data_IF_247112392594
#
_entry.id   IF_247112392594
#
_cell.length_a   1.000
_cell.length_b   1.000
_cell.length_c   1.000
_cell.angle_alpha   90.00
_cell.angle_beta   90.00
_cell.angle_gamma   90.00
#
_symmetry.space_group_name_H-M   'P 1'
#
loop_
_entity.id
_entity.type
_entity.pdbx_description
1 polymer ?
#
# COMPACT_ATOMS: atom_id res chain seq x y z
N UNK A 1 0.64 25.06 -2.45
CA UNK A 1 1.44 23.93 -1.82
C UNK A 1 1.21 22.62 -2.91
N UNK A 2 2.38 22.01 -3.34
CA UNK A 2 2.24 21.25 -4.33
C UNK A 2 1.61 19.98 -3.73
N UNK A 3 0.70 19.24 -4.12
CA UNK A 3 -0.05 17.97 -3.92
C UNK A 3 1.22 16.92 -3.92
N UNK A 4 0.66 15.51 -2.99
CA UNK A 4 1.73 14.68 -2.44
C UNK A 4 1.76 13.90 -4.08
N UNK A 5 2.80 13.00 -4.31
CA UNK A 5 3.46 12.36 -5.02
C UNK A 5 2.02 11.20 -5.00
N UNK A 6 1.49 10.39 -5.89
CA UNK A 6 0.38 9.06 -5.49
C UNK A 6 0.88 8.09 -6.70
N UNK A 7 1.05 7.02 -6.37
CA UNK A 7 0.93 6.06 -7.20
C UNK A 7 -0.37 6.22 -8.65
N UNK A 8 0.12 5.85 -9.67
CA UNK A 8 -0.46 6.04 -10.73
C UNK A 8 -1.77 4.45 -10.94
N UNK A 9 -2.75 4.95 -11.68
CA UNK A 9 -3.96 3.52 -11.48
C UNK A 9 -3.27 1.89 -11.48
N UNK A 10 -2.44 2.03 -12.86
CA UNK A 10 -1.49 0.65 -13.10
C UNK A 10 -0.70 -0.04 -11.99
N UNK A 11 0.11 0.96 -10.86
CA UNK A 11 1.08 0.60 -9.85
C UNK A 11 -0.02 -0.03 -9.16
N UNK A 12 -0.86 0.69 -8.60
CA UNK A 12 -2.33 0.31 -7.57
C UNK A 12 -2.97 -0.91 -7.99
N UNK A 13 -3.18 -0.90 -8.97
CA UNK A 13 -3.75 -2.61 -10.14
C UNK A 13 -2.71 -3.86 -9.59
N UNK A 14 -1.23 -3.29 -9.94
CA UNK A 14 -0.24 -4.25 -9.50
C UNK A 14 0.20 -4.67 -8.27
N UNK A 15 -0.04 -3.79 -7.41
CA UNK A 15 0.07 -4.22 -6.39
C UNK A 15 -1.11 -4.64 -5.74
N UNK A 16 -2.43 -4.83 -5.79
CA UNK A 16 -3.67 -5.33 -5.73
C UNK A 16 -3.60 -6.89 -5.98
N UNK A 17 -2.73 -6.84 -6.93
CA UNK A 17 -2.79 -8.33 -7.67
C UNK A 17 -1.80 -9.42 -6.85
N UNK A 18 -0.54 -8.50 -6.28
CA UNK A 18 0.22 -9.48 -5.51
C UNK A 18 -0.31 -9.74 -3.87
N UNK A 19 -0.58 -8.55 -3.62
CA UNK A 19 -1.39 -9.00 -2.50
C UNK A 19 -2.42 -9.40 -2.20
N UNK A 20 -3.47 -9.91 -3.12
CA UNK A 20 -4.61 -10.90 -2.59
C UNK A 20 -5.36 -9.76 -2.31
N UNK A 21 -6.77 -9.94 -1.94
CA UNK A 21 -8.07 -9.24 -1.58
C UNK A 21 -8.67 -10.19 0.02
N UNK A 22 -8.81 -10.11 0.84
CA UNK A 22 -9.67 -10.50 1.74
C UNK A 22 -11.12 -9.64 2.40
N UNK A 23 -12.15 -9.94 2.27
CA UNK A 23 -12.87 -8.97 2.74
C UNK A 23 -13.72 -9.18 4.01
N UNK A 24 -12.76 -10.15 4.92
CA UNK A 24 -13.35 -10.47 6.07
C UNK A 24 -12.29 -10.85 6.99
N UNK A 25 -11.60 -10.11 7.90
CA UNK A 25 -10.58 -10.47 8.93
C UNK A 25 -10.12 -11.80 9.20
N UNK A 26 -8.92 -11.62 9.07
CA UNK A 26 -8.32 -13.24 9.31
C UNK A 26 -6.78 -12.96 9.76
N UNK A 27 -6.45 -14.08 10.50
CA UNK A 27 -4.65 -14.13 11.15
C UNK A 27 -3.75 -14.19 10.14
N UNK A 28 -2.65 -13.36 10.32
CA UNK A 28 -1.53 -13.66 9.24
C UNK A 28 -0.95 -15.08 10.08
N UNK A 29 -0.02 -15.62 9.15
CA UNK A 29 1.28 -16.51 9.60
C UNK A 29 1.57 -16.46 10.86
N UNK A 30 2.08 -14.64 11.30
CA UNK A 30 2.31 -14.41 11.95
C UNK A 30 1.41 -13.82 13.16
N UNK A 31 0.13 -14.40 13.35
CA UNK A 31 -0.78 -14.12 14.21
C UNK A 31 -1.32 -12.79 14.52
N UNK A 32 -1.38 -11.54 13.45
CA UNK A 32 -1.60 -10.48 12.88
C UNK A 32 -2.75 -10.43 12.65
N UNK A 33 -3.85 -9.61 12.74
CA UNK A 33 -5.19 -9.75 12.30
C UNK A 33 -5.30 -8.94 11.33
N UNK A 34 -5.46 -9.22 9.78
CA UNK A 34 -5.50 -8.65 8.74
C UNK A 34 -7.02 -8.58 7.73
N UNK A 35 -6.88 -7.23 7.48
CA UNK A 35 -7.50 -7.23 6.40
C UNK A 35 -7.74 -6.63 5.05
N UNK A 36 -8.30 -6.61 3.79
CA UNK A 36 -8.21 -5.93 2.67
C UNK A 36 -7.25 -6.51 1.77
N UNK A 37 -6.25 -5.85 1.44
CA UNK A 37 -5.05 -5.69 0.97
C UNK A 37 -3.75 -5.96 2.02
N UNK A 38 -3.98 -7.05 2.48
CA UNK A 38 -2.81 -6.72 3.65
C UNK A 38 -3.22 -5.49 4.90
N UNK A 39 -3.75 -4.69 5.36
CA UNK A 39 -4.05 -3.90 5.81
C UNK A 39 -3.88 -4.57 7.48
N UNK A 40 -3.02 -3.82 8.09
CA UNK A 40 -3.08 -4.18 9.86
C UNK A 40 -2.75 -3.05 10.59
N UNK A 41 -3.24 -3.60 12.06
CA UNK A 41 -3.25 -2.43 13.13
C UNK A 41 -4.78 -2.37 13.86
N UNK A 42 -4.86 -1.41 14.70
CA UNK A 42 -5.78 -1.43 16.04
C UNK A 42 -6.92 -1.33 15.38
N UNK A 43 -7.15 -0.94 14.28
CA UNK A 43 -8.53 -0.78 13.59
C UNK A 43 -9.35 -2.35 12.95
N UNK A 44 -8.06 -2.93 12.95
CA UNK A 44 -8.21 -4.87 12.46
C UNK A 44 -8.71 -5.33 13.42
N UNK A 45 -10.58 -5.93 13.45
CA UNK A 45 -11.21 -6.74 14.65
C UNK A 45 -11.29 -7.94 14.21
N UNK A 46 -11.41 -9.30 15.28
CA UNK A 46 -11.94 -10.32 14.80
C UNK A 46 -13.45 -10.13 14.03
N UNK A 47 -13.77 -10.78 12.96
CA UNK A 47 -14.92 -10.69 12.49
C UNK A 47 -15.94 -9.74 11.47
N UNK A 48 -14.40 -8.62 11.74
CA UNK A 48 -14.62 -7.81 10.45
C UNK A 48 -14.97 -7.72 9.23
N UNK A 49 -15.64 -7.41 8.45
CA UNK A 49 -15.91 -7.45 7.09
C UNK A 49 -16.12 -5.96 6.40
N UNK A 50 -15.73 -5.99 5.07
CA UNK A 50 -15.48 -4.77 4.10
C UNK A 50 -15.85 -5.03 3.01
N UNK A 51 -16.12 -3.95 2.28
CA UNK A 51 -16.37 -3.73 0.68
C UNK A 51 -14.83 -3.77 -0.21
N UNK A 52 -14.84 -4.07 -1.11
CA UNK A 52 -14.23 -3.91 -1.90
C UNK A 52 -13.59 -2.14 -2.12
N UNK A 53 -14.55 -1.31 -2.08
CA UNK A 53 -13.83 0.15 -2.34
C UNK A 53 -13.46 0.70 -0.86
N UNK A 54 -13.62 -0.34 0.36
CA UNK A 54 -12.78 -0.16 1.44
C UNK A 54 -11.69 -0.73 1.71
N UNK A 55 -11.68 -1.29 1.01
CA UNK A 55 -10.18 -2.29 1.03
C UNK A 55 -8.82 -1.41 0.13
N UNK A 56 -9.83 -0.88 -0.86
CA UNK A 56 -9.01 -0.06 -1.68
C UNK A 56 -8.80 0.89 -1.05
N UNK A 57 -9.70 1.78 0.23
CA UNK A 57 -9.31 3.16 0.67
C UNK A 57 -8.12 2.74 1.48
N UNK A 58 -7.96 1.61 2.25
CA UNK A 58 -7.12 0.97 3.41
C UNK A 58 -6.15 1.05 2.54
N UNK A 59 -5.68 0.53 1.80
CA UNK A 59 -4.69 0.14 0.71
C UNK A 59 -4.00 1.80 0.39
N UNK A 60 -4.69 2.42 0.00
CA UNK A 60 -4.40 3.79 -0.45
C UNK A 60 -3.63 4.80 0.68
N UNK A 61 -4.28 4.66 2.10
CA UNK A 61 -3.52 4.68 3.32
C UNK A 61 -2.91 4.70 3.72
N UNK A 62 -2.43 2.81 3.39
CA UNK A 62 -1.27 2.21 4.03
C UNK A 62 0.06 2.72 2.91
N UNK A 63 -0.18 3.04 1.46
CA UNK A 63 0.90 3.26 0.38
C UNK A 63 1.54 4.99 0.91
N UNK A 64 0.49 5.33 1.87
CA UNK A 64 0.60 6.93 1.91
C UNK A 64 1.77 7.08 2.65
N UNK A 65 2.56 7.06 3.55
CA UNK A 65 4.42 6.49 3.89
C UNK A 65 4.90 5.70 2.84
N UNK A 66 5.14 4.87 2.17
CA UNK A 66 5.83 4.71 1.06
C UNK A 66 5.71 5.68 -0.31
N UNK A 67 4.48 5.95 -0.34
CA UNK A 67 4.65 7.32 -1.58
C UNK A 67 5.65 8.54 -1.01
N UNK A 68 5.85 8.73 0.40
CA UNK A 68 6.39 10.12 0.85
C UNK A 68 7.57 9.66 0.83
N UNK A 69 8.06 8.11 1.33
CA UNK A 69 9.10 8.06 1.10
C UNK A 69 10.15 7.65 -0.19
N UNK A 70 9.46 7.43 -0.98
CA UNK A 70 10.17 7.23 -2.44
C UNK A 70 10.10 8.39 -2.69
N UNK A 71 9.12 9.63 -3.20
CA UNK A 71 9.17 10.59 -3.08
C UNK A 71 10.71 11.66 -2.44
N UNK A 72 10.82 11.20 -1.03
CA UNK A 72 12.23 11.73 -0.19
C UNK A 72 13.10 11.07 -1.19
N UNK A 73 13.06 10.10 -1.51
CA UNK A 73 14.63 9.08 -1.65
C UNK A 73 14.87 9.95 -3.23
N UNK A 74 13.91 9.51 -4.13
CA UNK A 74 14.36 9.94 -5.36
C UNK A 74 14.11 11.45 -5.55
N UNK A 75 13.84 12.66 -4.58
CA UNK A 75 14.38 14.23 -4.33
C UNK A 75 14.38 14.62 -5.74
N UNK A 76 14.95 15.63 -6.39
CA UNK A 76 14.87 16.41 -7.72
C UNK A 76 14.99 15.81 -9.09
N UNK A 77 15.36 14.16 -8.69
CA UNK A 77 15.75 13.17 -9.58
C UNK A 77 14.94 13.07 -10.66
N UNK A 78 14.46 12.94 -12.11
CA UNK A 78 13.33 13.22 -13.24
C UNK A 78 12.84 11.39 -12.66
N UNK A 79 11.54 11.05 -12.98
CA UNK A 79 11.28 10.18 -12.28
C UNK A 79 10.07 9.96 -13.13
N UNK A 80 9.70 8.71 -13.97
CA UNK A 80 8.55 8.97 -14.64
C UNK A 80 7.30 8.10 -13.43
N UNK A 81 5.89 8.73 -14.34
CA UNK A 81 5.06 7.76 -13.40
C UNK A 81 5.71 6.64 -13.07
N UNK A 82 5.74 5.91 -13.74
CA UNK A 82 5.59 4.15 -13.93
C UNK A 82 6.92 4.41 -13.21
N UNK A 83 8.06 4.64 -13.48
CA UNK A 83 9.19 4.29 -12.60
C UNK A 83 8.92 4.63 -10.94
N UNK A 84 8.36 5.83 -10.87
CA UNK A 84 7.56 6.16 -9.14
C UNK A 84 6.93 4.52 -8.82
N UNK A 85 5.70 4.15 -9.33
CA UNK A 85 5.03 3.33 -8.97
C UNK A 85 5.83 2.45 -9.09
N UNK A 86 6.48 1.57 -9.40
CA UNK A 86 7.81 0.35 -9.33
C UNK A 86 8.44 0.56 -7.94
N UNK A 87 8.76 1.88 -8.18
CA UNK A 87 9.56 2.24 -6.41
C UNK A 87 8.47 2.19 -5.17
N UNK A 88 7.53 2.36 -5.36
CA UNK A 88 6.43 2.36 -4.08
C UNK A 88 6.14 1.18 -3.97
N UNK A 89 6.14 0.38 -5.03
CA UNK A 89 5.62 -1.50 -4.95
C UNK A 89 6.26 -1.95 -4.30
N UNK A 90 7.68 -1.86 -4.96
CA UNK A 90 8.99 -2.45 -3.84
C UNK A 90 9.40 -2.01 -2.64
N UNK A 91 8.75 -0.66 -2.34
CA UNK A 91 9.26 -0.15 -1.03
C UNK A 91 7.80 -1.14 -0.14
N UNK A 92 6.65 -0.99 -0.91
CA UNK A 92 5.38 -1.72 -0.13
C UNK A 92 6.15 -3.04 0.49
N UNK A 93 6.39 -3.89 -0.33
CA UNK A 93 6.65 -5.15 -0.22
C UNK A 93 8.27 -5.95 0.65
N UNK A 94 9.43 -4.61 0.79
CA UNK A 94 10.32 -4.76 1.42
C UNK A 94 10.66 -4.10 2.67
N UNK A 95 10.01 -2.65 2.58
CA UNK A 95 10.00 -1.95 3.62
C UNK A 95 10.76 -0.56 3.04
N UNK A 96 10.69 0.53 3.44
CA UNK A 96 11.47 2.12 3.31
C UNK A 96 13.15 1.69 3.37
N UNK A 97 13.41 1.07 4.63
CA UNK A 97 14.66 1.26 4.56
C UNK A 97 15.44 0.22 3.67
N UNK A 98 15.28 -0.63 2.93
CA UNK A 98 15.92 -1.42 2.34
C UNK A 98 16.04 -0.76 0.70
N UNK A 99 15.77 0.62 0.71
CA UNK A 99 15.76 1.69 -0.68
C UNK A 99 17.01 2.22 -0.41
#
# INVERSE_FOLDING_TARGET
>A
MMAARRINSAGLVLIQSFEGLRLTAYRCPAGVWTIGYGHTGPDVNPGQRITPAEAEALLRGDLDRFESGVAAAVGNAPTTDNQFAAMVSLAFNIGLGAL
#
